data_IF_145858143145
#
_entry.id   IF_145858143145
#
_cell.length_a   1.000
_cell.length_b   1.000
_cell.length_c   1.000
_cell.angle_alpha   90.00
_cell.angle_beta   90.00
_cell.angle_gamma   90.00
#
_symmetry.space_group_name_H-M   'P 1'
#
loop_
_entity.id
_entity.type
_entity.pdbx_description
1 polymer ?
#
# COMPACT_ATOMS: atom_id res chain seq x y z
N UNK A 1 21.84 -8.09 8.80
CA UNK A 1 21.22 -6.70 9.56
C UNK A 1 20.98 -6.45 7.84
N UNK A 2 19.27 -6.06 7.50
CA UNK A 2 19.01 -5.83 6.26
C UNK A 2 19.53 -4.44 5.99
N UNK A 3 19.51 -4.32 4.64
CA UNK A 3 19.94 -2.52 4.16
C UNK A 3 18.73 -1.86 3.74
N UNK A 4 18.11 -0.63 3.79
CA UNK A 4 17.29 -0.28 3.06
C UNK A 4 18.04 1.33 2.64
N UNK A 5 17.07 1.29 1.54
CA UNK A 5 17.35 2.94 0.82
C UNK A 5 15.97 3.86 0.70
N UNK A 6 16.24 4.47 1.03
CA UNK A 6 15.14 5.84 1.20
C UNK A 6 14.91 6.47 -0.47
N UNK A 7 13.39 6.54 -0.35
CA UNK A 7 12.58 6.46 -1.72
C UNK A 7 11.47 7.85 -1.05
N UNK A 8 11.70 8.87 -2.10
CA UNK A 8 10.38 9.66 -1.38
C UNK A 8 9.19 9.50 -1.91
N UNK A 9 8.45 10.35 -1.44
CA UNK A 9 7.37 10.78 -2.58
C UNK A 9 7.23 11.35 -3.80
N UNK A 10 8.03 11.77 -4.28
CA UNK A 10 8.42 12.47 -5.57
C UNK A 10 8.92 11.73 -6.40
N UNK A 11 9.66 10.78 -5.62
CA UNK A 11 10.59 9.78 -6.31
C UNK A 11 9.69 8.81 -7.26
N UNK A 12 8.46 8.48 -6.14
CA UNK A 12 7.70 7.49 -6.61
C UNK A 12 6.69 8.32 -8.04
N UNK A 13 6.33 9.58 -7.31
CA UNK A 13 5.46 10.40 -8.32
C UNK A 13 6.33 10.11 -10.15
N UNK A 14 7.68 10.16 -9.78
CA UNK A 14 8.14 10.24 -11.22
C UNK A 14 8.71 9.22 -11.52
N UNK A 15 8.16 8.04 -10.55
CA UNK A 15 8.85 6.56 -11.32
C UNK A 15 7.48 5.89 -11.80
N UNK A 16 6.25 6.53 -11.32
CA UNK A 16 5.07 6.52 -11.89
C UNK A 16 4.56 6.64 -13.20
N UNK A 17 5.10 8.29 -13.27
CA UNK A 17 4.69 8.65 -14.48
C UNK A 17 5.79 8.15 -15.86
N UNK A 18 6.91 7.71 -15.13
CA UNK A 18 7.62 6.60 -16.30
C UNK A 18 6.87 6.22 -16.90
N UNK A 19 6.29 5.11 -16.03
CA UNK A 19 5.58 3.70 -16.56
C UNK A 19 4.64 3.85 -17.31
N UNK A 20 3.55 4.95 -16.06
CA UNK A 20 2.29 5.46 -17.27
C UNK A 20 2.72 5.73 -19.01
N UNK A 21 3.76 6.32 -18.64
CA UNK A 21 4.33 7.11 -20.63
C UNK A 21 4.45 5.73 -21.35
N UNK A 22 5.05 4.42 -20.53
CA UNK A 22 5.07 3.66 -21.80
C UNK A 22 4.65 2.38 -21.63
N UNK A 23 3.48 2.16 -20.17
CA UNK A 23 2.67 1.19 -20.50
C UNK A 23 1.33 1.61 -20.16
N UNK A 24 1.14 2.90 -20.27
CA UNK A 24 -0.18 3.37 -20.20
C UNK A 24 -0.97 3.07 -18.46
N UNK A 25 -1.85 2.82 -18.36
CA UNK A 25 -2.36 2.46 -16.54
C UNK A 25 -2.18 0.78 -16.32
N UNK A 26 -1.84 0.34 -17.52
CA UNK A 26 -1.49 -1.41 -17.26
C UNK A 26 -0.51 -1.69 -16.44
N UNK A 27 0.43 -0.57 -15.92
CA UNK A 27 1.57 -0.83 -14.71
C UNK A 27 1.11 -0.85 -13.45
N UNK A 28 -0.46 -0.13 -13.14
CA UNK A 28 -0.43 -0.44 -12.14
C UNK A 28 -1.07 -1.17 -11.45
N UNK A 29 -1.28 -2.35 -12.29
CA UNK A 29 -1.32 -3.88 -12.03
C UNK A 29 -0.26 -4.78 -11.08
N UNK A 30 1.28 -4.13 -11.87
CA UNK A 30 2.28 -4.49 -11.99
C UNK A 30 2.97 -4.18 -10.59
N UNK A 31 2.21 -2.48 -10.35
CA UNK A 31 2.84 -2.15 -8.74
C UNK A 31 1.88 -2.95 -7.80
N UNK A 32 1.12 -3.24 -8.22
CA UNK A 32 -0.13 -3.65 -6.97
C UNK A 32 0.81 -5.34 -6.61
N UNK A 33 1.27 -5.81 -7.78
CA UNK A 33 2.25 -7.01 -7.44
C UNK A 33 3.04 -6.80 -6.65
N UNK A 34 4.33 -6.07 -7.10
CA UNK A 34 5.25 -5.14 -5.97
C UNK A 34 4.54 -5.33 -4.73
N UNK A 35 3.72 -4.90 -4.39
CA UNK A 35 3.31 -4.23 -3.36
C UNK A 35 2.23 -5.67 -2.69
N UNK A 36 2.31 -6.63 -3.41
CA UNK A 36 2.38 -8.36 -2.56
C UNK A 36 3.35 -8.78 -2.18
N UNK A 37 4.53 -8.83 -3.11
CA UNK A 37 5.65 -9.79 -2.36
C UNK A 37 6.48 -8.56 -1.58
N UNK A 38 6.39 -7.16 -1.20
CA UNK A 38 6.78 -6.50 -0.57
C UNK A 38 6.15 -6.77 0.99
N UNK A 39 4.52 -7.30 0.71
CA UNK A 39 4.07 -7.58 1.67
C UNK A 39 4.51 -8.84 2.72
N UNK A 40 4.93 -9.96 1.66
CA UNK A 40 5.43 -10.90 2.14
C UNK A 40 6.70 -11.12 2.94
N UNK A 41 7.75 -10.20 2.27
CA UNK A 41 8.61 -9.83 3.37
C UNK A 41 8.07 -9.09 3.93
N UNK A 42 7.98 -7.97 4.58
CA UNK A 42 7.58 -7.52 5.75
C UNK A 42 7.56 -9.35 6.84
N UNK A 43 5.61 -9.80 6.55
CA UNK A 43 5.24 -10.60 6.93
C UNK A 43 6.54 -11.83 7.87
N UNK A 44 7.38 -12.21 7.03
CA UNK A 44 8.74 -12.56 7.53
C UNK A 44 9.48 -11.73 8.91
N UNK A 45 9.42 -10.52 9.05
CA UNK A 45 9.90 -9.71 10.34
C UNK A 45 9.14 -9.73 11.19
N UNK A 46 8.05 -10.46 11.08
CA UNK A 46 6.67 -10.63 12.23
C UNK A 46 7.11 -12.02 13.01
N UNK A 47 7.61 -11.57 13.73
CA UNK A 47 7.89 -12.64 15.39
C UNK A 47 6.76 -13.77 15.62
N UNK A 48 7.30 -14.97 15.93
CA UNK A 48 6.33 -16.12 16.21
C UNK A 48 5.82 -15.19 17.67
N UNK A 49 4.38 -15.69 17.83
CA UNK A 49 3.48 -14.98 19.41
C UNK A 49 3.16 -13.55 18.81
N UNK A 50 3.28 -12.65 17.95
CA UNK A 50 2.86 -11.11 17.46
C UNK A 50 1.84 -11.25 16.56
N UNK A 51 1.15 -10.57 16.71
CA UNK A 51 0.13 -10.32 15.78
C UNK A 51 0.22 -9.29 14.59
N UNK A 52 0.04 -9.64 13.44
CA UNK A 52 0.22 -9.38 12.41
C UNK A 52 0.17 -8.17 11.98
N UNK A 53 -1.57 -7.96 11.79
CA UNK A 53 -1.83 -6.48 11.76
C UNK A 53 -1.02 -5.28 12.50
N UNK A 54 -0.99 -5.29 13.47
CA UNK A 54 -0.28 -4.21 14.92
C UNK A 54 1.02 -4.64 14.13
N UNK A 55 1.78 -5.58 14.10
CA UNK A 55 3.22 -5.35 13.85
C UNK A 55 3.14 -4.70 12.62
N UNK A 56 3.04 -5.16 11.23
CA UNK A 56 2.93 -4.52 10.11
C UNK A 56 2.64 -3.29 10.36
N UNK A 57 1.65 -2.36 10.78
CA UNK A 57 1.40 -1.23 11.14
C UNK A 57 2.65 -0.48 11.77
N UNK A 58 3.54 -0.98 12.95
CA UNK A 58 4.79 -0.62 13.12
C UNK A 58 5.77 -0.54 11.92
N UNK A 59 5.92 -1.39 11.30
CA UNK A 59 6.71 -1.41 10.12
C UNK A 59 6.81 -0.46 9.08
N UNK A 60 5.24 -0.44 8.33
CA UNK A 60 4.51 0.59 7.36
C UNK A 60 5.36 1.87 7.55
N UNK A 61 4.89 2.38 9.31
CA UNK A 61 5.13 3.89 9.45
C UNK A 61 6.67 3.42 10.10
N UNK A 62 7.42 2.68 10.42
CA UNK A 62 9.03 2.75 10.47
C UNK A 62 9.29 2.76 9.06
N UNK A 63 8.92 2.22 7.72
CA UNK A 63 9.67 2.31 6.89
C UNK A 63 9.08 3.79 5.98
N UNK A 64 8.34 4.29 6.70
CA UNK A 64 7.93 5.99 6.00
C UNK A 64 7.00 5.74 4.56
N UNK A 65 6.43 4.13 4.44
CA UNK A 65 5.07 3.79 3.60
C UNK A 65 3.90 5.01 3.65
N UNK A 66 3.26 5.11 5.00
CA UNK A 66 2.06 5.57 5.41
C UNK A 66 2.89 6.48 7.14
N UNK A 67 2.06 7.51 7.39
CA UNK A 67 1.94 7.68 8.78
C UNK A 67 1.16 7.51 9.62
N UNK A 68 0.28 6.61 9.60
CA UNK A 68 -0.48 6.02 9.70
C UNK A 68 -1.37 5.15 9.26
N UNK A 69 -1.61 4.03 10.05
CA UNK A 69 -2.84 2.76 8.93
C UNK A 69 -3.50 1.89 10.12
N UNK A 70 -4.75 2.16 9.83
CA UNK A 70 -6.08 1.81 10.68
C UNK A 70 -6.73 0.58 9.71
N UNK A 71 -6.20 -0.78 10.38
CA UNK A 71 -6.74 -1.80 9.73
C UNK A 71 -8.47 -2.20 10.36
N UNK A 72 -9.17 -2.62 9.37
CA UNK A 72 -10.46 -2.55 9.79
C UNK A 72 -11.19 -3.83 8.98
N UNK A 73 -12.52 -4.32 9.35
CA UNK A 73 -12.73 -5.98 8.82
C UNK A 73 -12.71 -5.97 7.64
N UNK A 74 -12.91 -5.05 6.70
CA UNK A 74 -12.95 -4.97 5.57
C UNK A 74 -12.07 -4.75 4.42
N UNK A 75 -11.06 -3.52 5.29
CA UNK A 75 -10.06 -2.85 4.40
C UNK A 75 -9.26 -2.44 5.42
N UNK A 76 -8.92 -0.68 5.03
CA UNK A 76 -7.66 -0.31 5.83
C UNK A 76 -8.07 1.50 5.57
N UNK A 77 -7.70 2.25 6.53
CA UNK A 77 -7.46 3.95 6.27
C UNK A 77 -6.04 4.25 6.58
N UNK A 78 -5.32 5.31 5.48
CA UNK A 78 -4.22 5.49 5.94
C UNK A 78 -4.01 7.08 5.36
N UNK A 79 -3.49 7.12 6.96
CA UNK A 79 -3.17 8.86 6.83
C UNK A 79 -1.59 9.06 5.92
N UNK A 80 -1.68 9.99 5.34
CA UNK A 80 0.16 10.06 4.56
C UNK A 80 0.89 8.86 3.70
N UNK A 81 0.08 8.75 3.38
CA UNK A 81 0.65 7.53 1.92
C UNK A 81 1.93 8.19 0.91
N UNK A 82 2.89 7.28 1.06
CA UNK A 82 4.38 8.50 0.00
C UNK A 82 4.04 7.82 -1.21
N UNK A 83 2.80 7.24 -1.53
CA UNK A 83 2.84 7.27 -2.65
C UNK A 83 1.37 8.31 -3.43
N UNK A 84 0.92 8.79 -2.55
CA UNK A 84 0.21 9.50 -3.06
C UNK A 84 0.97 11.12 -3.75
N UNK A 85 -0.19 11.24 -4.73
CA UNK A 85 0.28 12.67 -5.54
C UNK A 85 -1.02 13.62 -5.57
N UNK A 86 -1.08 14.52 -4.52
CA UNK A 86 -1.66 15.71 -4.85
C UNK A 86 -1.96 16.23 -6.31
N UNK A 87 -2.89 16.83 -6.56
CA UNK A 87 -4.07 17.43 -8.30
C UNK A 87 -3.50 16.02 -8.92
N UNK A 88 -3.57 14.90 -8.73
CA UNK A 88 -3.81 13.86 -9.80
C UNK A 88 -5.45 13.30 -9.70
N UNK A 89 -5.68 13.04 -11.39
CA UNK A 89 -7.11 12.59 -11.43
C UNK A 89 -7.22 10.98 -11.22
N UNK A 90 -6.17 10.45 -10.85
CA UNK A 90 -7.04 9.25 -10.35
C UNK A 90 -5.85 8.67 -9.31
N UNK A 91 -6.27 7.73 -8.69
CA UNK A 91 -5.94 6.95 -7.51
C UNK A 91 -4.00 6.06 -8.03
N UNK A 92 -3.53 6.57 -6.76
CA UNK A 92 -1.96 6.62 -6.82
C UNK A 92 -1.10 5.71 -6.14
N UNK A 93 -1.82 5.10 -4.81
CA UNK A 93 -1.29 4.28 -4.14
C UNK A 93 -1.32 2.55 -4.53
N UNK A 94 -0.93 2.07 -5.57
CA UNK A 94 -0.55 0.94 -5.93
C UNK A 94 0.09 0.00 -5.25
N UNK A 95 1.20 0.23 -5.23
CA UNK A 95 2.04 -0.91 -4.60
C UNK A 95 1.36 -0.64 -2.75
N UNK A 96 0.70 0.17 -2.29
CA UNK A 96 0.45 0.05 -0.98
C UNK A 96 -0.68 -0.87 -1.05
N UNK A 97 -1.74 -0.73 -2.04
CA UNK A 97 -2.82 -1.37 -2.37
C UNK A 97 -2.67 -2.72 -2.11
N UNK A 98 -1.20 -3.51 -2.90
CA UNK A 98 -1.00 -4.83 -3.31
C UNK A 98 -0.33 -5.35 -1.63
N UNK A 99 0.08 -4.03 -0.68
CA UNK A 99 1.22 -4.76 0.59
C UNK A 99 -0.32 -4.68 1.37
N UNK A 100 -1.68 -3.74 1.66
CA UNK A 100 -2.83 -4.22 2.45
C UNK A 100 -3.39 -5.38 2.12
N UNK A 101 -3.59 -5.44 0.77
CA UNK A 101 -4.72 -6.32 0.48
C UNK A 101 -3.48 -7.93 0.83
N UNK A 102 -2.69 -8.15 0.25
CA UNK A 102 -2.05 -9.13 1.21
C UNK A 102 -2.23 -9.54 2.54
N UNK A 103 -1.71 -8.65 3.27
CA UNK A 103 -1.16 -8.51 4.50
C UNK A 103 -2.88 -9.14 5.14
N UNK A 104 -3.65 -8.41 4.88
CA UNK A 104 -5.06 -8.81 4.92
C UNK A 104 -5.48 -9.86 4.84
N UNK A 105 -4.99 -10.53 3.67
CA UNK A 105 -4.92 -11.92 3.31
C UNK A 105 -4.81 -12.89 3.91
N UNK A 106 -3.04 -12.63 4.73
CA UNK A 106 -2.74 -13.36 5.61
C UNK A 106 -3.81 -13.64 7.03
N UNK A 107 -3.69 -12.35 7.12
CA UNK A 107 -4.21 -11.99 8.87
C UNK A 107 -5.58 -12.75 8.75
N UNK A 108 -6.71 -12.69 7.52
CA UNK A 108 -7.99 -13.64 7.77
C UNK A 108 -7.90 -14.70 7.10
N UNK A 109 -7.07 -15.24 6.55
CA UNK A 109 -6.79 -16.38 5.67
C UNK A 109 -7.89 -16.96 4.93
N UNK A 110 -7.88 -15.56 3.89
CA UNK A 110 -9.03 -15.67 3.58
C UNK A 110 -8.56 -14.69 2.09
N UNK A 111 -9.40 -14.93 0.99
CA UNK A 111 -8.50 -13.97 -0.01
C UNK A 111 -9.06 -12.72 -0.09
N UNK A 112 -8.39 -11.95 -0.55
CA UNK A 112 -8.50 -10.51 -0.23
C UNK A 112 -8.20 -9.71 -1.12
N UNK A 113 -8.88 -8.80 -1.59
CA UNK A 113 -8.68 -7.75 -3.03
C UNK A 113 -9.34 -6.55 -2.55
N UNK A 114 -8.23 -5.50 -2.38
CA UNK A 114 -8.74 -4.19 -1.87
C UNK A 114 -8.67 -3.27 -2.99
N UNK A 115 -9.75 -2.41 -3.19
CA UNK A 115 -10.01 -1.46 -4.09
C UNK A 115 -9.71 -0.08 -3.24
N UNK A 116 -8.64 0.83 -4.00
CA UNK A 116 -8.67 2.33 -3.41
C UNK A 116 -9.87 3.26 -3.65
N UNK A 117 -10.70 3.03 -2.54
CA UNK A 117 -12.00 4.05 -2.98
C UNK A 117 -11.80 5.19 -2.56
N UNK A 118 -11.07 6.35 -1.35
CA UNK A 118 -10.36 7.65 -1.73
C UNK A 118 -9.40 7.35 -1.92
N UNK A 119 -8.49 8.63 -2.30
CA UNK A 119 -7.29 8.72 -2.50
C UNK A 119 -6.74 10.38 -2.17
N UNK A 120 -5.87 10.80 -0.91
CA UNK A 120 -5.53 11.95 -1.18
C UNK A 120 -5.51 12.53 -2.72
N UNK A 121 -4.63 11.95 -2.96
CA UNK A 121 -4.08 12.34 -4.92
C UNK A 121 -5.50 12.90 -5.22
N UNK A 122 -7.10 12.71 -5.09
CA UNK A 122 -8.14 13.09 -5.88
C UNK A 122 -8.76 14.13 -4.79
N UNK A 123 -8.06 14.02 -4.06
CA UNK A 123 -9.15 15.60 -3.40
C UNK A 123 -9.26 15.02 -1.63
N UNK A 124 -9.37 13.57 -1.41
CA UNK A 124 -9.90 13.27 0.01
C UNK A 124 -8.81 13.38 1.11
N UNK A 125 -8.80 13.43 2.12
CA UNK A 125 -8.44 13.66 3.27
C UNK A 125 -7.67 12.70 3.83
N UNK A 126 -7.61 11.12 3.44
CA UNK A 126 -6.69 10.02 3.77
C UNK A 126 -7.14 9.00 2.60
N UNK A 127 -6.21 8.26 2.19
CA UNK A 127 -6.91 7.04 1.44
C UNK A 127 -7.71 5.97 2.09
N UNK A 128 -8.67 5.23 1.72
CA UNK A 128 -9.15 4.86 2.08
C UNK A 128 -9.31 3.25 1.15
N UNK A 129 -9.30 2.50 1.48
CA UNK A 129 -9.31 1.10 0.86
C UNK A 129 -10.24 0.03 1.20
N UNK A 130 -11.09 -0.49 0.67
CA UNK A 130 -11.85 -1.33 0.90
C UNK A 130 -12.36 -2.80 -0.18
N UNK A 131 -12.48 -4.18 0.84
CA UNK A 131 -12.56 -5.30 -0.23
C UNK A 131 -13.60 -5.23 -0.99
N UNK A 132 -13.01 -5.66 -2.63
CA UNK A 132 -14.01 -5.59 -3.58
C UNK A 132 -14.75 -6.77 -3.24
N UNK A 133 -15.76 -6.21 -4.08
CA UNK A 133 -17.17 -7.23 -3.99
C UNK A 133 -17.18 -8.04 -5.10
N UNK A 134 -17.78 -9.33 -4.89
CA UNK A 134 -17.35 -10.53 -6.03
C UNK A 134 -18.76 -10.43 -6.83
#
# INVERSE_FOLDING_TARGET
>A
MARFVKISQGEFTSVRKLYESVMSYACHGLFVREGSVLADEIVREVEEGEDLLPTARKILIARGWVEDVTFTDRGARVRGSVESSPGNEAETCHRLRGILSRLMEIATKERSRLSEVECVSTGARECVFAQEET
#
